data_IF_428018094904
#
_entry.id   IF_428018094904
#
_cell.length_a   1.000
_cell.length_b   1.000
_cell.length_c   1.000
_cell.angle_alpha   90.00
_cell.angle_beta   90.00
_cell.angle_gamma   90.00
#
_symmetry.space_group_name_H-M   'P 1'
#
loop_
_entity.id
_entity.type
_entity.pdbx_description
1 polymer ?
#
# COMPACT_ATOMS: atom_id res chain seq x y z
N UNK A 1 23.61 -0.49 30.44
CA UNK A 1 22.99 -0.88 29.45
C UNK A 1 23.29 0.07 28.60
N UNK A 2 24.06 -0.60 27.61
CA UNK A 2 25.12 0.23 26.52
C UNK A 2 24.45 0.39 25.39
N UNK A 3 24.45 1.23 24.63
CA UNK A 3 23.49 1.85 23.74
C UNK A 3 24.09 0.64 22.17
N UNK A 4 25.32 -0.45 22.56
CA UNK A 4 25.11 -1.72 21.55
C UNK A 4 23.94 -2.75 22.25
N UNK A 5 23.55 -2.86 22.98
CA UNK A 5 22.74 -3.66 23.54
C UNK A 5 20.79 -3.45 23.17
N UNK A 6 20.37 -2.19 23.19
CA UNK A 6 19.55 -1.38 22.38
C UNK A 6 19.60 -1.93 21.13
N UNK A 7 20.51 -1.55 20.41
CA UNK A 7 20.78 -1.98 18.77
C UNK A 7 20.60 -3.31 18.72
N UNK A 8 21.09 -3.85 19.40
CA UNK A 8 20.82 -5.52 19.04
C UNK A 8 19.84 -5.91 19.56
N UNK A 9 19.06 -5.61 20.38
CA UNK A 9 17.24 -5.42 20.66
C UNK A 9 16.45 -5.24 19.36
N UNK A 10 17.00 -3.86 19.22
CA UNK A 10 16.10 -3.19 17.72
C UNK A 10 16.35 -4.13 16.68
N UNK A 11 17.42 -4.65 16.41
CA UNK A 11 18.14 -5.64 15.50
C UNK A 11 17.35 -6.69 15.43
N UNK A 12 17.23 -7.52 16.80
CA UNK A 12 16.11 -9.19 17.07
C UNK A 12 15.13 -8.88 16.66
N UNK A 13 14.43 -7.75 17.35
CA UNK A 13 12.86 -7.56 16.71
C UNK A 13 12.76 -7.06 15.26
N UNK A 14 13.40 -6.46 14.63
CA UNK A 14 13.09 -6.38 13.10
C UNK A 14 13.65 -8.03 12.52
N UNK A 15 14.36 -8.81 12.88
CA UNK A 15 14.55 -9.54 12.44
C UNK A 15 13.46 -10.86 12.45
N UNK A 16 12.51 -10.73 13.65
CA UNK A 16 12.17 -11.27 13.78
C UNK A 16 10.30 -11.30 13.33
N UNK A 17 9.80 -9.91 13.11
CA UNK A 17 9.06 -9.46 12.24
C UNK A 17 9.17 -10.01 11.02
N UNK A 18 10.61 -9.87 10.39
CA UNK A 18 10.38 -10.54 8.91
C UNK A 18 10.14 -12.23 9.08
N UNK A 19 9.99 -12.96 9.95
CA UNK A 19 9.73 -14.43 10.07
C UNK A 19 8.58 -14.39 10.20
N UNK A 20 7.38 -13.44 10.59
CA UNK A 20 6.53 -14.41 11.31
C UNK A 20 5.09 -13.86 10.43
N UNK A 21 5.63 -13.47 8.75
CA UNK A 21 4.78 -13.50 7.69
C UNK A 21 5.14 -14.00 6.41
N UNK A 22 4.14 -15.25 5.82
CA UNK A 22 4.65 -15.46 4.37
C UNK A 22 4.37 -14.19 3.77
N UNK A 23 4.57 -14.00 1.94
CA UNK A 23 4.52 -13.48 1.03
C UNK A 23 3.29 -13.45 1.21
N UNK A 24 2.53 -14.30 0.67
CA UNK A 24 0.58 -14.85 0.84
C UNK A 24 0.24 -14.79 1.59
N UNK A 25 0.65 -14.10 2.92
CA UNK A 25 -0.36 -13.76 3.62
C UNK A 25 -0.56 -12.13 3.92
N UNK A 26 0.92 -11.63 3.46
CA UNK A 26 1.21 -9.87 3.75
C UNK A 26 0.21 -9.66 2.42
N UNK A 27 0.42 -10.53 0.64
CA UNK A 27 -0.55 -9.96 -0.21
C UNK A 27 -1.80 -9.90 0.24
N UNK A 28 -2.44 -10.90 0.78
CA UNK A 28 -3.72 -11.19 1.29
C UNK A 28 -4.19 -9.89 1.89
N UNK A 29 -3.52 -9.53 3.25
CA UNK A 29 -3.98 -8.65 4.35
C UNK A 29 -4.02 -6.83 3.37
N UNK A 30 -2.65 -6.96 2.26
CA UNK A 30 -2.97 -6.23 1.69
C UNK A 30 -4.56 -5.91 0.92
N UNK A 31 -4.19 -6.62 -0.11
CA UNK A 31 -5.77 -6.62 -1.07
C UNK A 31 -6.56 -6.38 -0.11
N UNK A 32 -7.04 -6.98 0.67
CA UNK A 32 -7.77 -6.81 1.46
C UNK A 32 -8.38 -5.73 2.55
N UNK A 33 -7.23 -5.14 3.01
CA UNK A 33 -7.09 -3.64 3.35
C UNK A 33 -7.81 -2.70 2.07
N UNK A 34 -6.99 -2.82 0.99
CA UNK A 34 -7.30 -1.90 -0.39
C UNK A 34 -8.92 -2.40 -0.32
N UNK A 35 -9.52 -3.22 -0.42
CA UNK A 35 -11.22 -3.17 -0.71
C UNK A 35 -11.71 -2.32 0.45
N UNK A 36 -11.15 -3.18 1.93
CA UNK A 36 -12.40 -2.61 2.60
C UNK A 36 -12.18 -0.54 2.56
N UNK A 37 -11.35 -0.14 2.06
CA UNK A 37 -10.72 1.51 2.04
C UNK A 37 -11.91 1.61 0.71
N UNK A 38 -12.13 1.00 -0.26
CA UNK A 38 -12.93 1.18 -1.87
C UNK A 38 -14.57 0.64 -0.97
N UNK A 39 -14.79 -0.09 -0.58
CA UNK A 39 -16.24 -0.55 0.02
C UNK A 39 -17.09 0.69 0.63
N UNK A 40 -16.07 1.27 1.48
CA UNK A 40 -16.18 2.67 1.81
C UNK A 40 -16.76 3.98 1.13
N UNK A 41 -16.47 3.68 0.01
CA UNK A 41 -16.83 4.71 -0.82
C UNK A 41 -17.23 4.04 -2.29
N UNK A 42 -17.70 2.72 -2.32
CA UNK A 42 -18.82 2.47 -3.57
C UNK A 42 -18.95 0.99 -2.97
N UNK A 43 -20.53 0.21 -3.97
CA UNK A 43 -20.83 -0.96 -3.86
C UNK A 43 -19.30 -1.68 -3.70
N UNK A 44 -19.78 -3.11 -2.44
CA UNK A 44 -18.76 -4.17 -2.28
C UNK A 44 -18.26 -4.81 -4.09
N UNK A 45 -19.35 -5.13 -4.86
CA UNK A 45 -19.11 -5.79 -5.73
C UNK A 45 -18.16 -4.67 -6.42
N UNK A 46 -18.64 -3.13 -6.92
CA UNK A 46 -17.68 -2.66 -7.89
C UNK A 46 -16.21 -2.81 -6.68
N UNK A 47 -16.26 -2.29 -5.91
CA UNK A 47 -14.61 -2.65 -5.05
C UNK A 47 -13.95 -4.19 -5.53
N UNK A 48 -14.47 -5.17 -5.36
CA UNK A 48 -14.07 -6.40 -5.51
C UNK A 48 -13.99 -6.90 -6.92
N UNK A 49 -14.86 -6.24 -7.89
CA UNK A 49 -14.44 -6.53 -9.64
C UNK A 49 -13.24 -5.67 -10.02
N UNK A 50 -12.73 -4.44 -9.51
CA UNK A 50 -11.93 -3.69 -9.60
C UNK A 50 -10.84 -4.14 -9.11
N UNK A 51 -10.60 -4.27 -8.01
CA UNK A 51 -9.52 -4.87 -7.88
C UNK A 51 -9.16 -6.34 -8.63
N UNK A 52 -10.31 -7.08 -9.23
CA UNK A 52 -9.85 -8.07 -9.82
C UNK A 52 -9.34 -7.53 -11.41
N UNK A 53 -9.63 -6.37 -11.87
CA UNK A 53 -9.17 -6.12 -12.99
C UNK A 53 -8.02 -5.36 -12.51
N UNK A 54 -7.66 -4.53 -11.76
CA UNK A 54 -6.26 -4.21 -11.53
C UNK A 54 -5.12 -5.19 -10.90
N UNK A 55 -5.58 -6.25 -10.76
CA UNK A 55 -4.31 -7.16 -10.59
C UNK A 55 -4.34 -7.99 -12.18
N UNK A 56 -5.63 -8.14 -12.98
CA UNK A 56 -5.26 -8.43 -13.99
C UNK A 56 -4.38 -7.93 -14.88
N UNK A 57 -4.46 -5.99 -14.91
CA UNK A 57 -3.47 -4.86 -15.28
C UNK A 57 -2.54 -5.28 -15.01
N UNK A 58 -1.76 -5.66 -13.55
CA UNK A 58 -0.67 -5.64 -13.51
C UNK A 58 -0.28 -7.16 -14.04
N UNK A 59 -0.79 -7.90 -13.84
CA UNK A 59 0.01 -9.35 -14.13
C UNK A 59 0.80 -9.66 -15.64
N UNK A 60 0.60 -8.51 -15.91
CA UNK A 60 1.35 -8.06 -17.70
C UNK A 60 2.50 -7.59 -17.38
N UNK A 61 3.20 -7.53 -16.49
CA UNK A 61 4.16 -6.38 -15.85
C UNK A 61 5.12 -7.72 -14.58
N UNK A 62 3.65 -8.23 -14.03
CA UNK A 62 3.95 -8.77 -12.77
C UNK A 62 3.39 -9.99 -12.84
N UNK A 63 4.06 -11.56 -13.88
CA UNK A 63 3.52 -12.70 -14.04
C UNK A 63 2.95 -13.28 -12.59
N UNK A 64 3.62 -13.09 -11.59
CA UNK A 64 3.25 -13.88 -10.79
C UNK A 64 2.09 -13.88 -9.71
N UNK A 65 1.25 -12.41 -10.35
CA UNK A 65 -0.14 -12.21 -9.88
C UNK A 65 -0.86 -13.40 -10.12
N UNK A 66 -0.35 -14.08 -11.31
CA UNK A 66 -1.49 -14.70 -11.41
C UNK A 66 -1.75 -16.22 -10.57
N UNK A 67 -1.03 -16.40 -9.41
CA UNK A 67 -0.95 -16.60 -8.42
C UNK A 67 -2.13 -16.53 -6.95
N UNK A 68 -2.85 -15.24 -7.28
CA UNK A 68 -3.93 -14.22 -6.76
C UNK A 68 -4.82 -14.37 -7.48
N UNK A 69 -6.14 -15.33 -6.74
CA UNK A 69 -7.60 -15.57 -7.31
C UNK A 69 -8.60 -14.97 -6.47
N UNK A 70 -9.40 -14.27 -7.01
CA UNK A 70 -10.44 -13.59 -6.10
C UNK A 70 -11.71 -14.61 -6.60
N UNK A 71 -11.96 -15.49 -5.67
CA UNK A 71 -13.44 -16.29 -6.08
C UNK A 71 -14.72 -15.61 -5.92
N UNK A 72 -15.81 -15.94 -7.25
CA UNK A 72 -16.33 -14.95 -7.32
C UNK A 72 -17.70 -16.46 -6.36
N UNK A 73 -18.40 -15.23 -5.16
CA UNK A 73 -19.24 -16.08 -3.99
C UNK A 73 -20.37 -15.85 -4.52
N UNK A 74 -21.45 -15.95 -4.69
CA UNK A 74 -23.34 -15.64 -4.62
C UNK A 74 -23.59 -15.16 -3.78
N UNK A 75 -22.73 -14.75 -2.36
CA UNK A 75 -23.54 -14.44 -1.24
C UNK A 75 -23.56 -13.14 -0.57
N UNK A 76 -23.84 -12.59 0.29
CA UNK A 76 -24.50 -11.30 0.66
C UNK A 76 -23.05 -10.63 0.91
N UNK A 77 -21.91 -11.34 0.82
CA UNK A 77 -21.20 -10.68 1.93
C UNK A 77 -19.26 -11.39 2.01
N UNK A 78 -18.53 -10.60 1.13
CA UNK A 78 -17.17 -10.84 0.92
C UNK A 78 -16.47 -10.82 2.04
N UNK A 79 -15.67 -12.12 2.37
CA UNK A 79 -14.82 -12.11 3.61
C UNK A 79 -12.89 -12.19 2.94
N UNK A 80 -12.10 -11.89 3.69
CA UNK A 80 -10.41 -12.34 3.66
C UNK A 80 -10.20 -13.67 2.61
N UNK A 81 -11.51 -14.78 2.92
CA UNK A 81 -10.85 -16.14 2.68
C UNK A 81 -10.95 -16.26 1.17
N UNK A 82 -12.31 -14.98 0.28
CA UNK A 82 -12.28 -15.08 -1.03
C UNK A 82 -11.61 -14.20 -1.49
N UNK A 83 -10.42 -14.08 -1.13
CA UNK A 83 -8.85 -13.94 -2.15
C UNK A 83 -7.90 -15.30 -1.35
N UNK A 84 -8.42 -16.31 -2.66
CA UNK A 84 -7.04 -17.55 -2.40
C UNK A 84 -5.64 -16.72 -3.34
N UNK A 85 -4.32 -16.87 -2.69
CA UNK A 85 -3.19 -17.37 -2.81
C UNK A 85 -2.80 -18.01 -2.90
N UNK A 86 -2.02 -18.58 -4.09
CA UNK A 86 -1.30 -19.82 -4.17
C UNK A 86 0.04 -19.45 -3.38
N UNK A 87 0.65 -20.94 -2.92
CA UNK A 87 2.16 -20.84 -2.11
C UNK A 87 3.50 -20.24 -2.96
N UNK A 88 3.05 -20.55 -4.11
CA UNK A 88 4.46 -20.47 -4.99
C UNK A 88 4.67 -18.73 -4.82
N UNK A 89 3.51 -17.75 -4.33
CA UNK A 89 3.83 -16.55 -4.10
C UNK A 89 4.71 -16.28 -3.04
N UNK A 90 4.93 -17.66 -2.33
CA UNK A 90 6.47 -17.50 -1.36
C UNK A 90 7.45 -17.44 -1.89
N UNK A 91 7.83 -17.84 -2.76
CA UNK A 91 9.08 -18.16 -3.56
C UNK A 91 9.28 -16.66 -4.73
N UNK A 92 8.52 -15.90 -4.64
CA UNK A 92 8.76 -13.96 -5.09
C UNK A 92 9.92 -13.54 -4.44
N UNK A 93 10.55 -12.59 -4.65
CA UNK A 93 11.50 -11.84 -4.42
C UNK A 93 10.86 -11.08 -3.44
N UNK A 94 10.78 -10.19 -2.45
CA UNK A 94 10.54 -9.69 -1.53
C UNK A 94 10.25 -8.62 -1.91
N UNK A 95 11.50 -7.41 -2.54
CA UNK A 95 11.50 -6.38 -3.55
C UNK A 95 10.48 -6.42 -4.62
N UNK A 96 10.18 -7.57 -5.58
CA UNK A 96 9.55 -7.36 -6.53
C UNK A 96 8.22 -7.40 -6.16
N UNK A 97 7.70 -7.79 -5.02
CA UNK A 97 6.30 -8.11 -4.67
C UNK A 97 6.20 -6.53 -4.06
N UNK A 98 7.22 -6.31 -3.19
CA UNK A 98 7.00 -4.87 -2.98
C UNK A 98 6.55 -3.51 -3.73
N UNK A 99 7.63 -3.63 -5.05
CA UNK A 99 7.14 -2.64 -6.06
C UNK A 99 5.68 -3.16 -6.96
N UNK A 100 5.19 -4.45 -6.96
CA UNK A 100 3.94 -4.65 -7.52
C UNK A 100 2.36 -4.30 -6.73
N UNK A 101 2.88 -4.20 -5.02
CA UNK A 101 2.33 -3.34 -3.95
C UNK A 101 1.81 -1.93 -4.47
N UNK A 102 3.21 -1.46 -5.00
CA UNK A 102 3.55 0.12 -4.61
C UNK A 102 2.64 0.40 -6.12
N UNK A 103 2.64 -0.13 -6.94
CA UNK A 103 1.86 0.11 -8.08
C UNK A 103 0.47 -0.17 -8.40
N UNK A 104 0.35 -1.36 -7.74
CA UNK A 104 -1.71 -1.76 -7.22
C UNK A 104 -2.09 -0.55 -6.34
N UNK A 105 -1.30 0.18 -5.18
CA UNK A 105 -1.92 1.28 -4.41
C UNK A 105 -1.78 2.36 -5.25
N UNK A 106 -0.95 2.75 -6.23
CA UNK A 106 -1.12 3.91 -6.97
C UNK A 106 -2.17 3.67 -8.65
N UNK A 107 -2.15 2.85 -8.68
CA UNK A 107 -3.49 2.30 -10.09
C UNK A 107 -4.95 2.34 -9.17
N UNK A 108 -5.16 1.83 -7.87
CA UNK A 108 -6.07 2.13 -7.04
C UNK A 108 -6.81 3.78 -6.33
N UNK A 109 -5.40 4.10 -6.18
CA UNK A 109 -5.86 5.60 -5.69
C UNK A 109 -6.14 6.05 -7.07
N UNK A 110 -5.56 6.29 -8.25
CA UNK A 110 -6.04 6.66 -9.83
C UNK A 110 -7.75 6.27 -9.93
N UNK A 111 -8.09 4.85 -9.84
CA UNK A 111 -9.33 4.44 -9.77
C UNK A 111 -10.03 5.36 -8.97
N UNK A 112 -9.68 5.44 -8.02
CA UNK A 112 -11.14 6.14 -6.75
C UNK A 112 -11.11 7.34 -7.01
N UNK A 113 -9.86 8.42 -8.30
CA UNK A 113 -10.35 9.96 -8.20
C UNK A 113 -9.99 10.63 -6.87
N UNK A 114 -8.93 11.99 -7.53
CA UNK A 114 -9.11 12.63 -7.06
C UNK A 114 -9.22 12.88 -5.43
N UNK A 115 -10.51 13.20 -5.84
CA UNK A 115 -11.34 13.78 -4.50
C UNK A 115 -11.32 12.30 -3.12
N UNK A 116 -11.43 11.33 -3.63
CA UNK A 116 -11.18 9.90 -2.68
C UNK A 116 -10.10 9.71 -2.45
N UNK A 117 -8.98 9.82 -3.31
CA UNK A 117 -7.60 9.63 -3.48
C UNK A 117 -7.06 10.56 -1.94
N UNK A 118 -7.71 11.48 -1.38
CA UNK A 118 -6.87 12.55 -0.73
C UNK A 118 -6.53 12.00 0.41
N UNK A 119 -7.92 10.87 1.21
CA UNK A 119 -7.73 10.36 2.23
C UNK A 119 -7.41 9.10 1.94
N UNK A 120 -7.08 8.39 1.33
CA UNK A 120 -7.13 7.08 0.55
C UNK A 120 -6.22 6.50 1.07
N UNK A 121 -4.88 7.18 1.30
CA UNK A 121 -3.53 6.57 2.13
C UNK A 121 -4.03 6.40 3.54
N UNK A 122 -4.17 7.25 4.97
CA UNK A 122 -4.61 7.32 5.66
C UNK A 122 -5.28 6.15 6.04
N UNK A 123 -6.60 6.12 5.27
CA UNK A 123 -8.13 5.16 5.70
C UNK A 123 -7.06 3.56 5.16
N UNK A 124 -6.29 3.79 3.96
CA UNK A 124 -5.55 2.50 3.80
C UNK A 124 -4.66 1.83 4.87
N UNK A 125 -3.59 2.47 5.92
CA UNK A 125 -2.92 2.73 6.91
C UNK A 125 -3.98 2.08 7.65
N UNK A 126 -4.97 3.04 8.36
CA UNK A 126 -5.77 2.26 9.62
C UNK A 126 -6.17 0.84 9.18
N UNK A 127 -6.68 -0.04 7.28
CA UNK A 127 -7.29 -1.09 7.74
C UNK A 127 -6.23 -2.16 7.62
N UNK A 128 -5.05 -1.98 6.86
CA UNK A 128 -3.62 -2.35 6.94
C UNK A 128 -3.28 -2.44 8.23
N UNK A 129 -3.32 -1.39 9.32
CA UNK A 129 -2.62 -2.23 10.61
C UNK A 129 -1.23 -1.92 10.84
N UNK A 130 -0.62 -1.73 12.43
CA UNK A 130 0.69 -1.26 12.15
C UNK A 130 1.92 -2.66 12.03
N UNK A 131 1.22 -3.49 12.23
CA UNK A 131 2.19 -4.63 12.18
C UNK A 131 2.46 -4.45 10.46
N UNK A 132 0.90 -4.87 9.64
CA UNK A 132 1.57 -4.85 8.55
C UNK A 132 1.80 -3.46 7.58
N UNK A 133 1.67 -2.74 7.94
CA UNK A 133 2.38 -1.69 7.68
C UNK A 133 4.26 -1.27 7.62
N UNK A 134 4.51 -1.94 9.07
CA UNK A 134 6.01 -2.43 9.07
C UNK A 134 6.71 -3.23 7.97
N UNK A 135 5.70 -4.46 7.92
CA UNK A 135 5.99 -5.21 7.11
C UNK A 135 6.19 -5.17 5.46
N UNK A 136 5.54 -4.08 5.38
CA UNK A 136 5.21 -3.57 3.59
C UNK A 136 6.29 -2.44 3.46
N UNK A 137 6.83 -1.79 4.66
CA UNK A 137 7.62 -1.02 4.28
C UNK A 137 8.80 -1.72 3.96
N UNK A 138 9.39 -2.36 5.10
CA UNK A 138 9.90 -3.42 4.59
C UNK A 138 10.68 -3.64 3.17
N UNK A 139 9.58 -4.63 2.64
CA UNK A 139 9.51 -4.33 1.18
C UNK A 139 9.42 -3.40 0.19
N UNK A 140 9.70 -2.24 0.51
CA UNK A 140 10.09 -0.87 -0.47
C UNK A 140 8.76 0.09 -0.43
N UNK A 141 7.53 -0.27 -0.03
CA UNK A 141 6.72 0.10 -0.12
C UNK A 141 6.26 1.41 1.64
N UNK A 142 6.94 2.21 1.25
CA UNK A 142 6.59 3.25 1.78
C UNK A 142 5.15 4.44 2.08
N UNK A 143 4.41 4.18 2.69
CA UNK A 143 3.13 4.67 2.31
C UNK A 143 3.05 5.96 3.33
N UNK A 144 4.11 6.48 3.95
CA UNK A 144 4.26 7.43 4.48
C UNK A 144 5.11 8.60 3.72
N UNK A 145 6.02 8.32 2.67
CA UNK A 145 6.17 8.65 0.96
C UNK A 145 5.33 9.12 0.23
N UNK A 146 4.16 8.18 0.32
CA UNK A 146 3.25 8.41 -0.37
C UNK A 146 2.20 9.70 -0.02
N UNK A 147 1.84 9.66 1.26
CA UNK A 147 0.77 10.84 1.83
C UNK A 147 1.79 12.22 1.48
N UNK A 148 3.52 12.34 1.46
CA UNK A 148 3.91 13.63 1.60
C UNK A 148 3.98 13.91 0.45
N UNK A 149 3.96 13.31 -0.73
CA UNK A 149 3.82 13.01 -2.07
C UNK A 149 2.37 13.70 -2.87
N UNK A 150 1.26 13.03 -1.77
CA UNK A 150 0.14 13.42 -2.07
C UNK A 150 -0.32 14.84 -1.54
N UNK A 151 0.28 15.58 -0.25
CA UNK A 151 0.02 16.76 0.05
C UNK A 151 1.03 17.86 -0.54
N UNK A 152 2.20 17.54 -0.82
CA UNK A 152 3.12 18.42 -2.30
C UNK A 152 2.00 18.70 -3.07
N UNK A 153 1.83 17.77 -4.24
CA UNK A 153 0.81 17.70 -4.96
C UNK A 153 -0.77 18.42 -5.00
N UNK A 154 -0.82 18.46 -3.10
CA UNK A 154 -2.68 19.25 -3.27
C UNK A 154 -2.11 20.60 -2.99
N UNK A 155 -0.89 21.10 -2.62
CA UNK A 155 -0.18 22.28 -2.29
C UNK A 155 0.21 22.79 -3.73
N UNK A 156 0.65 21.84 -4.76
CA UNK A 156 0.27 22.46 -6.06
C UNK A 156 -1.13 23.17 -7.01
N UNK A 157 -1.90 22.10 -6.61
CA UNK A 157 -2.98 22.29 -7.21
C UNK A 157 -4.11 23.22 -6.75
N UNK A 158 -3.56 23.96 -5.33
CA UNK A 158 -3.97 25.16 -4.84
C UNK A 158 -3.52 26.11 -5.05
N UNK A 159 -2.33 26.47 -6.09
CA UNK A 159 -1.92 27.52 -6.41
C UNK A 159 -0.71 28.03 -5.28
N UNK A 160 -0.38 26.75 -4.65
CA UNK A 160 1.06 26.98 -3.95
C UNK A 160 2.16 26.30 -4.55
N UNK A 161 2.88 27.06 -4.47
CA UNK A 161 4.74 26.61 -5.06
C UNK A 161 5.64 26.64 -3.84
N UNK A 162 6.63 25.17 -4.11
CA UNK A 162 7.30 24.87 -3.02
C UNK A 162 8.78 25.57 -3.65
N UNK A 163 9.21 26.54 -3.10
CA UNK A 163 10.46 27.55 -2.94
C UNK A 163 11.40 26.72 -2.43
N UNK A 164 12.30 26.43 -3.43
CA UNK A 164 13.53 26.02 -2.36
C UNK A 164 14.70 27.43 -2.25
N UNK A 165 15.09 27.55 -1.06
CA UNK A 165 16.21 28.38 -0.42
C UNK A 165 17.44 27.96 -1.16
N UNK A 166 18.46 28.51 -1.88
CA UNK A 166 19.73 27.81 -2.42
C UNK A 166 19.99 27.90 -1.19
N UNK A 167 19.91 28.91 0.15
CA UNK A 167 20.93 29.29 0.96
C UNK A 167 20.54 28.86 2.58
N UNK A 168 19.33 28.66 2.52
CA UNK A 168 19.45 27.48 3.72
C UNK A 168 18.46 26.05 3.36
N UNK A 169 19.22 24.80 4.14
CA UNK A 169 18.64 23.45 3.42
C UNK A 169 17.25 23.36 4.40
N UNK A 170 16.46 24.32 3.32
CA UNK A 170 14.71 24.62 4.27
C UNK A 170 13.87 24.81 2.93
N UNK A 171 13.06 24.36 2.45
CA UNK A 171 11.74 24.77 1.45
C UNK A 171 10.36 25.17 2.19
N UNK A 172 10.21 26.07 1.95
CA UNK A 172 8.93 26.74 2.06
C UNK A 172 8.17 26.94 1.21
N UNK A 173 6.90 27.24 1.31
CA UNK A 173 5.32 26.76 0.76
C UNK A 173 5.02 28.62 0.61
N UNK A 174 4.75 29.25 -1.01
CA UNK A 174 4.34 30.68 -1.27
C UNK A 174 2.85 29.75 -1.72
N UNK A 175 1.99 31.01 -1.27
CA UNK A 175 0.75 31.16 -2.53
C UNK A 175 0.58 32.05 -3.65
N UNK A 176 0.73 31.31 -4.75
CA UNK A 176 0.77 31.95 -5.95
C UNK A 176 -0.84 33.17 -5.74
N UNK A 177 -0.20 34.32 -6.06
CA UNK A 177 -1.01 35.90 -6.01
C UNK A 177 -1.15 35.67 -7.64
#
# INVERSE_FOLDING_TARGET
MGLKDEIKEETIEHVSTMHRFNNSDVVRHVLFSLINVATNKTSDDYAWSTLKKLLKELEREYSFLKYIEIKHIDYLKYTMDDINIAQQLNQIQVKELGKSIQDLIDLYKKYLGKKAGYFFIKEFKTYLGEEYHSVIKNMGVDLRLIELQNEIKGLDAHGYKIKEDSSSNIAYVEKRI
#
